data_IF_738057053668
#
_entry.id   IF_738057053668
#
_cell.length_a   1.000
_cell.length_b   1.000
_cell.length_c   1.000
_cell.angle_alpha   90.00
_cell.angle_beta   90.00
_cell.angle_gamma   90.00
#
_symmetry.space_group_name_H-M   'P 1'
#
loop_
_entity.id
_entity.type
_entity.pdbx_description
1 polymer ?
#
# COMPACT_ATOMS: atom_id res chain seq x y z
N UNK A 1 23.30 48.71 -51.80
CA UNK A 1 22.57 47.80 -52.05
C UNK A 1 21.74 48.05 -53.28
N UNK A 2 21.74 47.01 -54.86
CA UNK A 2 20.99 47.71 -55.84
C UNK A 2 19.78 46.75 -55.72
N UNK A 3 19.17 47.06 -56.36
CA UNK A 3 17.23 46.52 -56.07
C UNK A 3 17.53 45.00 -56.49
N UNK A 4 18.20 44.45 -57.37
CA UNK A 4 18.67 43.28 -57.80
C UNK A 4 19.07 42.51 -56.35
N UNK A 5 19.80 42.78 -55.62
CA UNK A 5 20.67 42.63 -54.39
C UNK A 5 19.41 42.38 -53.38
N UNK A 6 18.46 43.41 -53.46
CA UNK A 6 17.66 43.63 -52.07
C UNK A 6 16.25 42.04 -52.34
N UNK A 7 15.77 42.34 -53.80
CA UNK A 7 15.26 41.16 -54.34
C UNK A 7 15.47 39.67 -54.48
N UNK A 8 16.83 39.17 -54.39
CA UNK A 8 17.49 38.20 -54.12
C UNK A 8 17.98 37.57 -52.65
N UNK A 9 18.05 38.76 -51.79
CA UNK A 9 17.60 38.51 -50.53
C UNK A 9 16.22 38.02 -49.84
N UNK A 10 15.81 39.21 -50.08
CA UNK A 10 14.27 38.73 -50.00
C UNK A 10 13.61 37.21 -50.41
N UNK A 11 14.40 36.93 -51.52
CA UNK A 11 13.70 35.12 -52.19
C UNK A 11 14.30 34.42 -51.11
N UNK A 12 16.08 34.73 -50.62
CA UNK A 12 16.58 33.61 -50.07
C UNK A 12 15.72 33.81 -48.56
N UNK A 13 15.48 34.63 -48.37
CA UNK A 13 14.96 34.97 -46.66
C UNK A 13 13.56 34.24 -46.73
N UNK A 14 12.76 34.41 -47.75
CA UNK A 14 11.38 33.60 -47.95
C UNK A 14 11.35 31.80 -48.00
N UNK A 15 12.48 31.39 -48.80
CA UNK A 15 12.40 29.90 -48.69
C UNK A 15 13.34 29.53 -47.79
N UNK A 16 14.01 30.00 -46.96
CA UNK A 16 14.62 29.99 -45.47
C UNK A 16 13.62 29.62 -44.37
N UNK A 17 12.23 30.72 -44.49
CA UNK A 17 11.10 30.77 -44.05
C UNK A 17 10.46 29.44 -44.14
N UNK A 18 10.01 28.88 -45.54
CA UNK A 18 9.41 27.84 -45.74
C UNK A 18 10.22 26.55 -45.07
N UNK A 19 11.68 26.49 -45.47
CA UNK A 19 12.48 25.46 -44.79
C UNK A 19 12.16 25.39 -43.36
N UNK A 20 12.40 26.77 -42.55
CA UNK A 20 11.87 26.36 -41.34
C UNK A 20 10.36 25.77 -40.96
N UNK A 21 9.46 26.35 -41.22
CA UNK A 21 8.07 25.91 -41.26
C UNK A 21 7.90 24.62 -41.10
N UNK A 22 8.73 23.88 -42.46
CA UNK A 22 8.61 22.38 -42.52
C UNK A 22 9.52 21.70 -41.20
N UNK A 23 10.57 22.09 -41.22
CA UNK A 23 11.45 22.15 -39.59
C UNK A 23 10.62 21.79 -38.43
N UNK A 24 9.93 22.93 -38.07
CA UNK A 24 8.94 22.62 -37.31
C UNK A 24 7.99 21.90 -36.75
N UNK A 25 7.25 21.89 -37.97
CA UNK A 25 6.40 20.65 -38.25
C UNK A 25 6.86 19.17 -37.91
N UNK A 26 7.82 19.31 -38.43
CA UNK A 26 8.46 17.70 -38.54
C UNK A 26 9.23 17.42 -37.38
N UNK A 27 9.28 18.57 -36.50
CA UNK A 27 9.87 18.40 -34.94
C UNK A 27 8.78 18.08 -34.21
N UNK A 28 7.47 18.92 -34.65
CA UNK A 28 6.31 18.76 -33.85
C UNK A 28 5.78 17.53 -33.58
N UNK A 29 5.76 16.32 -34.81
CA UNK A 29 5.34 14.91 -34.90
C UNK A 29 6.40 14.65 -34.51
N UNK A 30 7.79 14.60 -34.42
CA UNK A 30 8.57 13.37 -33.50
C UNK A 30 8.29 13.72 -32.83
N UNK A 31 8.31 14.70 -31.87
CA UNK A 31 8.45 15.02 -30.37
C UNK A 31 7.01 14.45 -29.65
N UNK A 32 5.98 14.44 -30.64
CA UNK A 32 4.70 13.91 -30.06
C UNK A 32 4.51 12.02 -29.91
N UNK A 33 5.47 11.92 -31.39
CA UNK A 33 5.95 9.93 -31.72
C UNK A 33 6.46 9.63 -30.49
N UNK A 34 7.24 10.92 -29.92
CA UNK A 34 8.57 10.24 -28.90
C UNK A 34 7.90 10.04 -26.96
N UNK A 35 6.70 11.02 -27.37
CA UNK A 35 6.32 10.89 -26.30
C UNK A 35 4.83 9.56 -26.08
N UNK A 36 3.84 9.56 -27.28
CA UNK A 36 3.79 8.46 -27.28
C UNK A 36 4.16 7.05 -27.16
N UNK A 37 5.31 6.99 -27.93
CA UNK A 37 6.05 5.56 -27.21
C UNK A 37 6.34 5.57 -25.96
N UNK A 38 7.04 6.93 -25.20
CA UNK A 38 7.78 6.96 -23.98
C UNK A 38 6.47 6.38 -22.62
N UNK A 39 5.16 7.06 -23.39
CA UNK A 39 3.83 6.34 -22.53
C UNK A 39 3.35 5.01 -22.69
N UNK A 40 3.55 4.37 -23.77
CA UNK A 40 3.41 3.06 -24.37
C UNK A 40 4.16 2.03 -23.72
N UNK A 41 5.52 2.84 -23.70
CA UNK A 41 6.09 1.62 -22.67
C UNK A 41 6.33 1.85 -21.51
N UNK A 42 5.97 2.67 -20.79
CA UNK A 42 5.56 3.05 -19.27
C UNK A 42 4.39 2.20 -18.85
N UNK A 43 3.60 2.17 -20.11
CA UNK A 43 2.15 1.30 -19.55
C UNK A 43 2.22 -0.18 -19.51
N UNK A 44 2.87 -0.07 -20.76
CA UNK A 44 3.69 -2.04 -21.18
C UNK A 44 4.11 -2.27 -19.57
N UNK A 45 5.12 -1.64 -18.76
CA UNK A 45 6.15 -1.48 -17.80
C UNK A 45 4.94 -2.32 -16.53
N UNK A 46 4.01 -1.16 -16.56
CA UNK A 46 2.59 -1.17 -15.15
C UNK A 46 2.29 -2.24 -15.48
N UNK A 47 1.44 -2.98 -16.85
CA UNK A 47 1.03 -3.94 -16.94
C UNK A 47 1.50 -5.54 -16.82
N UNK A 48 2.86 -5.39 -17.49
CA UNK A 48 3.60 -6.26 -16.74
C UNK A 48 3.75 -6.83 -15.49
N UNK A 49 3.62 -5.52 -14.96
CA UNK A 49 4.08 -5.32 -13.22
C UNK A 49 2.32 -5.78 -12.44
N UNK A 50 1.46 -5.65 -13.48
CA UNK A 50 0.65 -5.68 -13.21
C UNK A 50 -0.08 -7.54 -13.09
N UNK A 51 0.39 -8.07 -14.48
CA UNK A 51 0.22 -9.24 -14.42
C UNK A 51 0.97 -10.40 -13.38
N UNK A 52 2.25 -10.15 -13.13
CA UNK A 52 3.17 -10.79 -11.91
C UNK A 52 2.18 -10.84 -10.86
N UNK A 53 1.62 -9.64 -10.33
CA UNK A 53 1.39 -9.10 -9.24
C UNK A 53 -0.22 -10.21 -9.22
N UNK A 54 -1.00 -9.99 -9.93
CA UNK A 54 -2.32 -11.06 -10.52
C UNK A 54 -2.05 -12.92 -10.02
N UNK A 55 -0.65 -12.87 -10.44
CA UNK A 55 -0.48 -14.43 -10.23
C UNK A 55 0.24 -14.43 -8.91
N UNK A 56 1.05 -13.34 -7.74
CA UNK A 56 1.01 -13.27 -6.17
C UNK A 56 -0.47 -13.43 -5.63
N UNK A 57 -1.49 -12.36 -5.72
CA UNK A 57 -2.52 -12.20 -5.20
C UNK A 57 -3.16 -13.83 -5.20
N UNK A 58 -3.67 -14.66 -6.22
CA UNK A 58 -4.26 -15.65 -6.69
C UNK A 58 -3.49 -16.96 -6.14
N UNK A 59 -1.59 -16.93 -5.56
CA UNK A 59 -1.64 -17.93 -5.13
C UNK A 59 -0.87 -17.57 -3.21
N UNK A 60 -1.21 -16.23 -2.51
CA UNK A 60 -1.64 -16.07 -1.76
C UNK A 60 -3.44 -16.23 -0.90
N UNK A 61 -4.01 -15.64 -1.98
CA UNK A 61 -5.54 -16.23 -1.84
C UNK A 61 -5.63 -17.78 -1.77
N UNK A 62 -5.14 -18.86 -2.28
CA UNK A 62 -5.36 -20.01 -1.84
C UNK A 62 -4.52 -20.38 -0.78
N UNK A 63 -3.43 -19.85 -0.33
CA UNK A 63 -2.48 -20.48 1.22
C UNK A 63 -3.61 -20.05 1.52
N UNK A 64 -3.82 -18.65 2.46
CA UNK A 64 -4.59 -17.76 3.14
C UNK A 64 -6.19 -18.45 3.32
N UNK A 65 -6.17 -19.10 2.46
CA UNK A 65 -7.82 -19.94 2.75
C UNK A 65 -7.84 -21.46 3.16
N UNK A 66 -5.92 -21.83 3.21
CA UNK A 66 -5.89 -22.77 4.10
C UNK A 66 -5.20 -22.71 4.89
N UNK A 67 -5.41 -21.62 5.67
CA UNK A 67 -5.29 -21.46 6.97
C UNK A 67 -3.96 -20.51 7.25
N UNK A 68 -2.87 -20.53 5.79
CA UNK A 68 -1.80 -19.49 6.35
C UNK A 68 -1.76 -18.59 7.02
N UNK A 69 -1.66 -18.52 8.06
CA UNK A 69 -1.40 -16.96 8.52
C UNK A 69 -0.73 -15.81 7.67
N UNK A 70 0.15 -15.85 7.32
CA UNK A 70 1.33 -15.10 7.00
C UNK A 70 0.83 -14.86 5.25
N UNK A 71 0.19 -15.72 5.06
CA UNK A 71 -0.81 -15.47 3.24
C UNK A 71 -1.64 -14.74 3.61
N UNK A 72 -2.73 -14.71 4.46
CA UNK A 72 -3.65 -14.07 5.22
C UNK A 72 -3.07 -12.50 5.88
N UNK A 73 -1.69 -12.32 6.77
CA UNK A 73 -1.15 -11.11 6.94
C UNK A 73 -0.74 -10.30 5.48
N UNK A 74 -0.24 -11.40 4.55
CA UNK A 74 0.24 -10.32 2.98
C UNK A 74 -0.91 -10.14 2.95
N UNK A 75 -1.90 -10.66 1.70
CA UNK A 75 -3.51 -10.23 1.74
C UNK A 75 -3.92 -9.26 2.22
N UNK A 76 -4.05 -8.79 3.49
CA UNK A 76 -4.44 -7.72 4.36
C UNK A 76 -3.58 -6.78 3.92
N UNK A 77 -2.11 -6.81 3.79
CA UNK A 77 -1.39 -5.58 3.48
C UNK A 77 -1.74 -5.34 2.11
N UNK A 78 -1.62 -6.16 1.20
CA UNK A 78 -1.93 -6.50 0.04
C UNK A 78 -3.44 -5.40 -0.51
N UNK A 79 -4.46 -5.66 0.16
CA UNK A 79 -6.14 -4.96 -0.08
C UNK A 79 -5.88 -3.56 0.85
N UNK A 80 -5.32 -3.79 2.03
CA UNK A 80 -5.75 -2.24 2.79
C UNK A 80 -4.34 -0.87 2.53
N UNK A 81 -3.07 -1.31 1.84
CA UNK A 81 -2.22 -0.29 1.07
C UNK A 81 -2.06 -0.60 -0.49
N UNK A 82 -3.23 -1.01 -0.71
CA UNK A 82 -2.88 -0.62 -2.55
C UNK A 82 -1.75 -1.13 -3.02
N UNK A 83 -1.54 -2.59 -2.53
CA UNK A 83 -0.19 -3.18 -3.45
C UNK A 83 -0.75 -4.21 -4.04
N UNK A 84 -0.68 -3.94 -5.64
CA UNK A 84 -0.82 -4.85 -6.40
C UNK A 84 -2.78 -4.96 -6.77
N UNK A 85 -2.92 -4.32 -5.78
CA UNK A 85 -4.31 -4.78 -5.78
C UNK A 85 -5.11 -3.35 -5.87
N UNK A 86 -6.35 -3.08 -6.05
CA UNK A 86 -7.33 -2.01 -5.71
C UNK A 86 -7.54 -1.88 -4.09
N UNK A 87 -7.50 -0.53 -3.88
CA UNK A 87 -7.40 -0.38 -1.93
C UNK A 87 -9.10 -0.82 -1.29
N UNK A 88 -8.94 -2.03 -0.47
CA UNK A 88 -10.24 -2.27 -0.25
C UNK A 88 -9.76 -2.67 1.33
N UNK A 89 -9.66 -1.34 2.23
CA UNK A 89 -9.17 -1.77 3.00
C UNK A 89 -10.02 -2.45 4.32
N UNK A 90 -11.39 -2.98 3.94
CA UNK A 90 -12.99 -3.37 4.73
C UNK A 90 -11.90 -4.82 4.01
N UNK A 91 -11.79 -5.48 3.11
CA UNK A 91 -11.29 -6.49 3.13
C UNK A 91 -10.42 -6.94 3.44
N UNK A 92 -9.07 -5.76 3.36
CA UNK A 92 -7.66 -6.27 4.15
C UNK A 92 -8.10 -6.14 5.49
N UNK A 93 -8.37 -5.75 6.53
CA UNK A 93 -9.03 -5.92 7.91
C UNK A 93 -9.18 -7.23 8.21
N UNK A 94 -10.41 -7.82 7.50
CA UNK A 94 -10.84 -9.10 7.78
C UNK A 94 -9.85 -10.17 7.52
N UNK A 95 -8.69 -10.25 6.73
CA UNK A 95 -7.73 -11.42 6.61
C UNK A 95 -6.76 -10.75 7.52
N UNK A 96 -6.46 -9.77 7.95
CA UNK A 96 -5.31 -9.95 9.40
C UNK A 96 -6.49 -9.91 10.52
N UNK A 97 -7.59 -10.10 10.34
CA UNK A 97 -8.77 -10.83 11.72
C UNK A 97 -8.28 -12.23 12.24
N UNK A 98 -8.34 -13.35 10.36
CA UNK A 98 -7.98 -14.19 10.59
C UNK A 98 -6.35 -14.65 11.07
N UNK A 99 -5.66 -14.05 10.56
CA UNK A 99 -4.11 -14.24 10.75
C UNK A 99 -3.67 -13.91 12.01
N UNK A 100 -4.30 -12.50 12.83
CA UNK A 100 -4.42 -12.15 13.69
C UNK A 100 -5.30 -13.36 15.31
N UNK A 101 -6.23 -14.12 14.61
CA UNK A 101 -6.91 -14.88 15.53
C UNK A 101 -5.97 -16.25 15.33
N UNK A 102 -5.36 -16.52 14.20
CA UNK A 102 -3.89 -17.80 14.30
C UNK A 102 -2.85 -17.20 14.92
N UNK A 103 -2.41 -15.87 15.34
CA UNK A 103 -1.39 -15.58 16.43
C UNK A 103 -0.61 -14.85 15.80
N UNK A 104 -0.62 -14.70 14.32
CA UNK A 104 0.39 -13.46 13.68
C UNK A 104 0.12 -12.65 14.59
N UNK A 105 1.60 -11.96 15.07
CA UNK A 105 1.52 -10.91 15.84
C UNK A 105 1.38 -9.61 15.44
N UNK A 106 2.16 -9.70 13.84
CA UNK A 106 2.59 -8.61 13.00
C UNK A 106 0.78 -8.32 12.50
N UNK A 107 -0.21 -9.41 12.47
CA UNK A 107 -1.36 -8.96 12.10
C UNK A 107 -1.82 -8.29 12.86
N UNK A 108 -2.14 -8.77 14.41
CA UNK A 108 -2.48 -8.70 15.93
C UNK A 108 -1.93 -7.11 15.66
N UNK A 109 -0.89 -6.47 15.24
CA UNK A 109 -0.36 -5.03 15.80
C UNK A 109 -1.18 -4.01 14.34
N UNK A 110 -1.34 -4.58 13.26
CA UNK A 110 -1.94 -3.99 12.03
C UNK A 110 -3.36 -3.70 11.99
N UNK A 111 -4.20 -4.57 12.91
CA UNK A 111 -5.29 -4.56 13.33
C UNK A 111 -5.64 -3.86 14.74
N UNK A 112 -4.65 -3.81 15.45
CA UNK A 112 -5.02 -2.34 16.36
C UNK A 112 -4.61 -1.37 16.17
N UNK A 113 -3.62 -1.25 14.82
CA UNK A 113 -3.85 0.52 14.22
C UNK A 113 -5.08 0.29 13.42
N UNK A 114 -5.77 -0.85 12.74
CA UNK A 114 -7.28 -0.25 11.67
C UNK A 114 -8.37 -0.07 13.05
N UNK A 115 -8.33 -0.53 14.19
CA UNK A 115 -9.12 -0.33 15.38
C UNK A 115 -8.98 1.47 15.97
N UNK A 116 -7.66 1.76 15.93
CA UNK A 116 -7.07 2.91 16.50
C UNK A 116 -7.35 4.18 15.52
N UNK A 117 -7.47 3.68 14.14
CA UNK A 117 -8.03 4.91 13.17
C UNK A 117 -9.30 4.57 12.76
N UNK A 118 -10.11 3.34 12.92
CA UNK A 118 -11.42 3.41 12.26
C UNK A 118 -11.00 3.26 10.80
N UNK A 119 -10.28 2.65 9.88
CA UNK A 119 -10.08 2.46 8.16
C UNK A 119 -10.64 0.73 8.13
N UNK A 120 -11.08 0.75 7.37
CA UNK A 120 -11.36 -0.73 7.07
C UNK A 120 -12.48 -1.21 8.20
N UNK A 121 -12.75 -0.68 9.25
CA UNK A 121 -13.67 -1.24 10.06
C UNK A 121 -14.19 0.22 11.09
N UNK A 122 -15.30 0.26 11.78
CA UNK A 122 -15.64 1.01 12.93
C UNK A 122 -14.11 0.95 14.38
N UNK A 123 -14.22 2.38 14.74
CA UNK A 123 -12.90 2.45 15.45
C UNK A 123 -13.72 2.54 16.76
N UNK A 124 -12.35 1.78 17.40
CA UNK A 124 -12.63 1.16 18.69
C UNK A 124 -11.38 1.01 19.44
N UNK A 125 -11.36 2.49 20.40
CA UNK A 125 -9.79 2.08 21.40
C UNK A 125 -9.84 1.05 22.29
N UNK A 126 -11.22 0.57 22.59
CA UNK A 126 -10.83 -0.51 23.77
C UNK A 126 -10.26 -2.23 22.99
N UNK A 127 -10.38 -2.26 22.06
CA UNK A 127 -10.41 -3.34 20.79
C UNK A 127 -8.45 -3.13 20.27
N UNK A 128 -8.81 -1.80 20.07
CA UNK A 128 -7.11 -1.36 19.66
C UNK A 128 -6.30 -1.76 20.46
N UNK A 129 -6.43 -1.47 21.85
CA UNK A 129 -5.49 -1.77 23.04
C UNK A 129 -5.11 -2.97 23.43
N UNK A 130 -6.60 -3.91 22.95
CA UNK A 130 -6.49 -5.41 23.47
C UNK A 130 -5.46 -6.09 22.42
N UNK A 131 -5.93 -5.57 20.81
CA UNK A 131 -4.87 -6.14 20.25
C UNK A 131 -2.87 -5.64 20.61
N UNK A 132 -3.52 -4.28 20.94
CA UNK A 132 -1.64 -3.96 20.57
C UNK A 132 -0.78 -4.68 22.15
N UNK A 133 -1.59 -5.06 23.40
CA UNK A 133 -1.67 -5.93 24.37
C UNK A 133 -1.06 -7.32 23.60
N UNK A 134 -2.00 -8.45 23.14
CA UNK A 134 -1.55 -9.46 22.89
C UNK A 134 -0.73 -9.59 21.49
N UNK A 135 -0.17 -8.81 20.85
CA UNK A 135 0.94 -8.22 19.93
C UNK A 135 1.97 -8.16 20.50
N UNK A 136 2.42 -7.61 21.28
CA UNK A 136 3.60 -6.98 22.55
C UNK A 136 3.52 -8.95 23.33
N UNK A 137 2.60 -9.54 23.50
CA UNK A 137 3.24 -10.69 24.54
C UNK A 137 3.53 -11.75 23.19
N UNK A 138 3.10 -11.66 22.28
CA UNK A 138 3.07 -12.84 20.98
C UNK A 138 4.90 -12.43 20.42
N UNK A 139 5.60 -11.20 21.02
CA UNK A 139 6.74 -10.83 20.75
C UNK A 139 6.77 -9.68 19.58
N UNK A 140 5.89 -9.26 19.28
CA UNK A 140 6.48 -7.77 17.88
C UNK A 140 7.03 -7.02 18.77
N UNK A 141 7.82 -6.46 18.51
CA UNK A 141 8.93 -5.38 19.20
C UNK A 141 8.20 -4.12 19.43
N UNK A 142 7.68 -4.06 18.12
CA UNK A 142 7.37 -2.75 17.60
C UNK A 142 5.87 -2.47 18.80
N UNK A 143 5.29 -3.58 18.32
CA UNK A 143 4.07 -3.58 19.73
C UNK A 143 3.82 -2.62 20.96
N UNK A 144 4.90 -3.10 21.46
CA UNK A 144 4.79 -2.67 22.96
C UNK A 144 4.89 -1.09 22.97
N UNK A 145 5.92 -0.57 21.98
CA UNK A 145 6.05 0.83 22.28
C UNK A 145 4.62 1.70 21.82
N UNK A 146 3.39 1.29 20.77
CA UNK A 146 2.59 1.81 20.55
C UNK A 146 1.40 1.58 21.43
N UNK A 147 1.47 0.16 21.96
CA UNK A 147 0.62 -0.31 23.15
C UNK A 147 0.67 0.97 24.60
N UNK A 148 1.86 1.27 24.92
CA UNK A 148 2.27 2.38 26.25
C UNK A 148 2.04 3.30 25.62
N UNK A 149 2.31 3.90 24.02
CA UNK A 149 1.66 5.24 23.62
C UNK A 149 0.08 5.04 23.69
N UNK A 150 -0.51 4.33 23.38
CA UNK A 150 -1.79 4.00 23.14
C UNK A 150 -3.00 4.17 24.81
N UNK A 151 -2.11 3.72 25.36
CA UNK A 151 -2.42 3.62 26.86
C UNK A 151 -2.43 4.78 27.24
N UNK A 152 -1.67 5.95 27.49
CA UNK A 152 -0.90 6.89 28.13
C UNK A 152 -2.30 7.95 27.57
N UNK A 153 -3.06 7.39 26.66
CA UNK A 153 -4.26 8.45 25.67
C UNK A 153 -5.38 8.15 26.03
N UNK A 154 -5.66 6.67 26.94
CA UNK A 154 -6.84 6.39 27.02
C UNK A 154 -7.16 7.00 28.71
N UNK A 155 -8.66 6.91 28.60
CA UNK A 155 -9.28 6.63 29.83
C UNK A 155 -9.18 5.36 30.99
N UNK A 156 -9.01 5.80 31.74
CA UNK A 156 -8.40 4.60 32.76
C UNK A 156 -9.42 3.48 32.71
N UNK A 157 -10.82 3.80 32.62
CA UNK A 157 -11.78 2.88 33.04
C UNK A 157 -11.96 1.85 31.28
N UNK A 158 -11.14 2.74 30.20
CA UNK A 158 -11.11 2.10 29.10
C UNK A 158 -9.74 1.02 29.28
N UNK A 159 -9.05 1.61 29.59
CA UNK A 159 -7.55 0.72 29.67
C UNK A 159 -7.81 -0.67 30.32
N UNK A 160 -8.21 -0.40 31.82
CA UNK A 160 -9.16 -1.30 32.68
C UNK A 160 -9.65 -2.62 31.81
N UNK A 161 -10.42 -2.49 31.25
CA UNK A 161 -11.28 -3.35 30.30
C UNK A 161 -10.54 -3.64 29.77
N UNK A 162 -9.60 -3.23 28.41
CA UNK A 162 -9.11 -3.80 27.36
C UNK A 162 -7.76 -4.52 28.25
N UNK A 163 -7.15 -4.24 29.09
CA UNK A 163 -5.91 -5.11 30.15
C UNK A 163 -6.61 -6.65 30.48
N UNK A 164 -8.06 -6.26 30.83
CA UNK A 164 -8.58 -7.50 31.44
C UNK A 164 -9.16 -8.57 30.15
N UNK A 165 -9.78 -7.66 28.88
CA UNK A 165 -10.15 -8.70 27.88
C UNK A 165 -8.58 -9.31 27.09
N UNK A 166 -7.58 -8.12 26.99
CA UNK A 166 -6.50 -9.09 26.60
C UNK A 166 -6.03 -10.43 27.19
N UNK A 167 -6.25 -10.45 28.93
CA UNK A 167 -5.37 -11.39 29.74
C UNK A 167 -6.70 -12.70 29.67
N UNK A 168 -7.68 -12.26 29.53
CA UNK A 168 -9.02 -13.57 29.06
C UNK A 168 -8.54 -13.97 28.09
N UNK A 169 -8.60 -13.34 26.85
CA UNK A 169 -7.57 -14.09 25.45
C UNK A 169 -6.55 -14.69 25.34
N UNK A 170 -5.62 -14.24 26.22
CA UNK A 170 -4.43 -14.79 26.51
C UNK A 170 -4.15 -16.09 27.11
N UNK A 171 -6.04 -15.73 28.12
CA UNK A 171 -5.48 -17.20 29.19
C UNK A 171 -6.15 -18.43 28.10
N UNK A 172 -7.62 -18.07 27.38
CA UNK A 172 -7.93 -18.67 26.40
C UNK A 172 -7.53 -19.53 25.03
N UNK A 173 -6.30 -18.67 24.50
CA UNK A 173 -5.77 -18.80 23.68
C UNK A 173 -3.66 -19.63 23.91
N UNK A 174 -3.99 -20.15 24.92
CA UNK A 174 -2.02 -20.32 25.46
C UNK A 174 -1.39 -20.87 24.54
N UNK A 175 -1.89 -21.72 23.61
CA UNK A 175 -1.13 -22.25 22.15
C UNK A 175 -0.60 -21.24 21.37
N UNK A 176 -1.47 -20.29 21.19
CA UNK A 176 -0.98 -18.54 20.78
C UNK A 176 -0.36 -17.58 20.78
N UNK A 177 0.56 -17.76 22.52
CA UNK A 177 1.07 -17.38 22.50
C UNK A 177 2.63 -18.09 22.35
N UNK A 178 3.05 -16.80 21.74
CA UNK A 178 5.20 -17.36 21.33
C UNK A 178 5.94 -17.26 22.93
N UNK A 179 5.90 -18.64 23.41
CA UNK A 179 6.87 -19.05 24.63
C UNK A 179 8.13 -17.85 24.42
N UNK A 180 8.05 -17.19 24.42
CA UNK A 180 9.73 -16.32 24.75
C UNK A 180 10.00 -15.71 26.51
N UNK A 181 9.33 -16.52 27.32
CA UNK A 181 9.77 -17.01 28.37
C UNK A 181 9.25 -18.32 29.18
N UNK A 182 10.51 -19.46 28.50
CA UNK A 182 10.21 -20.65 29.55
C UNK A 182 11.99 -21.00 29.49
#
# INVERSE_FOLDING_TARGET
MTHAELVATVQSQAEEIERLSKLVDRLYHASKLVHQDAEAKVIAEIEARAAVLEDEEAALRIRANEGDAKAQFSLGWMYYYAKGVAEDSVQGVQWWQQAAAAGHAEAQWELAGAYASGRGLARDHVTAQVWYIISAENGFLFAKKDRDKHASEMFAGHLIRAEEQAAQWLKDSPHLINAATA
#
